data_IF_518064585096
#
_entry.id   IF_518064585096
#
_cell.length_a   1.000
_cell.length_b   1.000
_cell.length_c   1.000
_cell.angle_alpha   90.00
_cell.angle_beta   90.00
_cell.angle_gamma   90.00
#
_symmetry.space_group_name_H-M   'P 1'
#
loop_
_entity.id
_entity.type
_entity.pdbx_description
1 polymer ?
#
# COMPACT_ATOMS: atom_id res chain seq x y z
N UNK A 1 3.03 -8.26 9.25
CA UNK A 1 2.53 -8.53 7.87
C UNK A 1 1.80 -7.60 6.81
N UNK A 2 1.03 -6.87 7.51
CA UNK A 2 -0.03 -5.97 7.06
C UNK A 2 1.04 -4.69 6.52
N UNK A 3 1.94 -4.44 7.38
CA UNK A 3 2.55 -3.25 7.03
C UNK A 3 4.04 -3.13 6.16
N UNK A 4 4.46 -4.72 6.11
CA UNK A 4 5.11 -5.26 5.17
C UNK A 4 4.36 -5.40 3.81
N UNK A 5 3.36 -5.28 3.41
CA UNK A 5 2.68 -5.62 2.01
C UNK A 5 2.09 -3.97 2.08
N UNK A 6 2.14 -3.26 2.70
CA UNK A 6 1.61 -1.76 3.07
C UNK A 6 2.49 -1.27 1.93
N UNK A 7 3.65 -1.15 2.84
CA UNK A 7 5.41 -1.03 2.55
C UNK A 7 5.62 -1.01 1.04
N UNK A 8 5.49 -2.62 0.54
CA UNK A 8 5.98 -2.79 -0.70
C UNK A 8 4.88 -2.09 -1.72
N UNK A 9 3.32 -1.92 -1.24
CA UNK A 9 2.63 -1.27 -2.88
C UNK A 9 3.31 0.57 -2.46
N UNK A 10 3.57 0.36 -1.47
CA UNK A 10 3.93 1.84 -1.59
C UNK A 10 5.38 2.10 -2.14
N UNK A 11 6.20 1.27 -2.18
CA UNK A 11 7.77 1.64 -2.83
C UNK A 11 7.35 0.66 -4.63
N UNK A 12 6.40 -0.04 -4.63
CA UNK A 12 6.22 -0.08 -6.33
C UNK A 12 5.45 0.82 -6.88
N UNK A 13 4.63 1.91 -5.87
CA UNK A 13 4.00 3.17 -6.79
C UNK A 13 4.90 4.37 -6.66
N UNK A 14 6.19 4.26 -5.92
CA UNK A 14 6.68 5.48 -6.07
C UNK A 14 8.18 5.57 -7.16
N UNK A 15 8.42 4.06 -7.67
CA UNK A 15 8.87 3.70 -8.67
C UNK A 15 8.16 4.26 -9.98
N UNK A 16 6.77 3.79 -9.99
CA UNK A 16 5.94 4.36 -11.03
C UNK A 16 5.89 6.10 -10.14
N UNK A 17 6.43 7.37 -11.01
CA UNK A 17 6.38 8.17 -11.21
C UNK A 17 4.64 8.91 -10.83
N UNK A 18 4.73 9.33 -9.85
CA UNK A 18 3.92 10.09 -9.17
C UNK A 18 2.62 10.40 -10.36
N UNK A 19 1.39 9.43 -9.99
CA UNK A 19 0.10 9.72 -10.06
C UNK A 19 -1.24 9.12 -9.39
N UNK A 20 -1.84 9.43 -8.99
CA UNK A 20 -3.31 8.68 -8.77
C UNK A 20 -4.10 7.80 -9.45
N UNK A 21 -3.27 7.94 -10.55
CA UNK A 21 -4.05 6.99 -11.99
C UNK A 21 -2.96 5.76 -11.81
N UNK A 22 -1.70 5.82 -11.66
CA UNK A 22 -0.73 4.37 -11.45
C UNK A 22 -1.09 3.73 -9.88
N UNK A 23 -1.17 3.93 -9.11
CA UNK A 23 -1.64 3.57 -7.95
C UNK A 23 -2.97 2.74 -7.85
N UNK A 24 -4.08 3.43 -8.71
CA UNK A 24 -5.53 2.70 -8.75
C UNK A 24 -5.67 1.47 -9.55
N UNK A 25 -4.44 1.59 -10.70
CA UNK A 25 -3.78 0.53 -11.45
C UNK A 25 -3.33 -0.48 -11.16
N UNK A 26 -2.73 -0.47 -10.15
CA UNK A 26 -1.60 -1.14 -9.03
C UNK A 26 -2.81 -1.82 -8.04
N UNK A 27 -3.16 -1.29 -7.28
CA UNK A 27 -3.98 -1.90 -6.66
C UNK A 27 -5.50 -2.74 -7.25
N UNK A 28 -6.12 -2.77 -8.35
CA UNK A 28 -6.62 -3.64 -9.20
C UNK A 28 -6.05 -5.19 -9.30
N UNK A 29 -5.07 -4.40 -9.78
CA UNK A 29 -4.03 -5.44 -10.51
C UNK A 29 -3.85 -6.68 -9.40
N UNK A 30 -3.09 -6.14 -8.36
CA UNK A 30 -2.89 -7.04 -7.34
C UNK A 30 -4.00 -7.81 -6.24
N UNK A 31 -5.17 -6.72 -6.69
CA UNK A 31 -6.80 -7.83 -6.05
C UNK A 31 -6.90 -8.94 -7.24
N UNK A 32 -6.88 -8.80 -8.02
CA UNK A 32 -7.34 -9.86 -9.40
C UNK A 32 -6.30 -10.74 -9.22
N UNK A 33 -5.03 -10.42 -8.78
CA UNK A 33 -3.72 -11.29 -8.69
C UNK A 33 -4.11 -12.34 -7.59
N UNK A 34 -3.89 -11.64 -6.31
CA UNK A 34 -4.27 -12.40 -4.90
C UNK A 34 -5.29 -12.95 -4.62
N UNK A 35 -6.41 -11.71 -5.10
CA UNK A 35 -7.40 -12.39 -4.17
C UNK A 35 -8.49 -14.19 -4.55
N UNK A 36 -8.05 -14.37 -5.86
CA UNK A 36 -8.41 -15.68 -6.19
C UNK A 36 -7.91 -16.75 -5.05
N UNK A 37 -6.27 -16.34 -4.91
CA UNK A 37 -5.49 -17.10 -4.25
C UNK A 37 -5.35 -17.11 -2.92
N UNK A 38 -5.36 -15.98 -2.20
CA UNK A 38 -5.76 -15.94 -0.63
C UNK A 38 -7.29 -15.33 -0.14
N UNK A 39 -8.12 -15.29 -0.87
CA UNK A 39 -9.69 -14.59 -0.47
C UNK A 39 -9.61 -13.38 -0.50
N UNK A 40 -10.22 -12.87 0.35
CA UNK A 40 -11.23 -11.30 0.62
C UNK A 40 -10.09 -10.74 1.11
N UNK A 41 -9.45 -11.14 2.02
CA UNK A 41 -8.16 -10.73 2.58
C UNK A 41 -7.23 -9.85 1.83
N UNK A 42 -7.29 -10.09 0.49
CA UNK A 42 -6.83 -9.09 -1.03
C UNK A 42 -7.50 -8.16 -1.68
N UNK A 43 -8.86 -8.41 -1.47
CA UNK A 43 -9.72 -7.26 -2.14
C UNK A 43 -9.01 -5.78 -2.43
N UNK A 44 -9.59 -4.86 -3.61
CA UNK A 44 -9.07 -4.10 -3.71
C UNK A 44 -9.26 -3.08 -2.27
N UNK A 45 -10.00 -3.50 -1.66
CA UNK A 45 -10.45 -2.26 -0.68
C UNK A 45 -9.24 -2.46 0.72
N UNK A 46 -9.06 -4.01 0.62
CA UNK A 46 -8.01 -4.68 1.93
C UNK A 46 -6.87 -4.13 1.44
N UNK A 47 -6.24 -3.99 0.02
CA UNK A 47 -4.81 -3.95 -0.21
C UNK A 47 -5.17 -2.18 -0.14
N UNK A 48 -5.60 -1.42 -0.20
CA UNK A 48 -6.17 0.18 -0.09
C UNK A 48 -5.80 0.47 1.56
N UNK A 49 -6.54 -0.38 2.16
CA UNK A 49 -5.84 0.15 3.80
C UNK A 49 -4.61 -0.24 4.22
N UNK A 50 -3.97 -1.71 3.53
CA UNK A 50 -2.24 -1.89 3.75
C UNK A 50 -2.07 -1.06 3.27
N UNK A 51 -1.96 -0.19 2.43
CA UNK A 51 -1.26 1.12 1.81
C UNK A 51 -1.68 2.66 2.75
N UNK A 52 -2.83 2.54 3.28
CA UNK A 52 -2.98 3.90 3.83
C UNK A 52 -2.41 3.34 5.13
N UNK A 53 -2.75 2.27 5.75
CA UNK A 53 -1.75 2.27 7.11
C UNK A 53 -0.48 2.32 7.36
N UNK A 54 -0.24 1.68 6.05
CA UNK A 54 1.59 1.90 5.95
C UNK A 54 1.85 3.56 5.87
N UNK A 55 1.04 4.61 5.35
CA UNK A 55 1.32 5.72 4.93
C UNK A 55 1.33 6.47 6.20
N UNK A 56 0.20 6.26 6.63
CA UNK A 56 -0.04 6.98 8.19
C UNK A 56 1.18 6.69 9.21
N UNK A 57 1.69 5.36 9.12
CA UNK A 57 2.21 5.55 10.26
C UNK A 57 3.93 5.69 9.91
N UNK A 58 4.24 5.38 8.97
CA UNK A 58 5.38 5.94 8.60
C UNK A 58 5.54 6.98 8.76
N UNK A 59 4.48 8.35 8.67
CA UNK A 59 3.98 9.40 8.84
C UNK A 59 4.69 9.90 9.80
N UNK A 60 4.13 9.35 10.92
CA UNK A 60 4.06 9.08 12.46
C UNK A 60 6.15 9.00 13.01
N UNK A 61 6.55 7.76 12.24
CA UNK A 61 7.82 7.61 12.25
C UNK A 61 8.46 9.08 11.93
N UNK A 62 8.15 9.52 10.71
CA UNK A 62 9.17 10.40 10.40
C UNK A 62 9.32 11.29 10.97
N UNK A 63 7.89 11.69 11.48
CA UNK A 63 7.85 13.46 12.33
C UNK A 63 8.42 13.00 13.51
N UNK A 64 8.23 11.62 14.37
CA UNK A 64 9.29 11.52 15.65
C UNK A 64 11.02 11.73 15.22
N UNK A 65 11.19 11.05 14.42
CA UNK A 65 12.70 11.00 13.26
C UNK A 65 13.05 12.65 13.41
N UNK A 66 12.02 13.70 13.17
CA UNK A 66 12.46 15.23 12.96
C UNK A 66 12.54 16.34 14.40
N UNK A 67 11.67 15.85 15.52
CA UNK A 67 11.56 15.90 16.60
C UNK A 67 12.53 15.54 17.74
N UNK A 68 13.32 14.84 17.37
CA UNK A 68 14.31 14.22 18.26
C UNK A 68 15.81 14.90 18.08
#
# INVERSE_FOLDING_TARGET
MYWHIGKRIFEEEQEGKERADHGTFLIRNLSEQLQPEFGTGFSTRQINLYRQFYRTFSNVHTLYAHLS
#
